data_IF_787525519081
#
_entry.id   IF_787525519081
#
_cell.length_a   1.000
_cell.length_b   1.000
_cell.length_c   1.000
_cell.angle_alpha   90.00
_cell.angle_beta   90.00
_cell.angle_gamma   90.00
#
_symmetry.space_group_name_H-M   'P 1'
#
loop_
_entity.id
_entity.type
_entity.pdbx_description
1 polymer ?
#
# COMPACT_ATOMS: atom_id res chain seq x y z
N UNK A 1 -8.42 21.84 -32.70
CA UNK A 1 -7.79 21.34 -31.99
C UNK A 1 -7.80 19.72 -32.05
N UNK A 2 -6.44 19.66 -31.73
CA UNK A 2 -6.06 18.11 -31.82
C UNK A 2 -6.57 17.40 -30.32
N UNK A 3 -7.77 16.43 -30.42
CA UNK A 3 -8.08 15.65 -29.10
C UNK A 3 -6.69 15.08 -28.45
N UNK A 4 -5.47 15.65 -28.69
CA UNK A 4 -4.08 14.74 -27.97
C UNK A 4 -4.32 15.85 -26.75
N UNK A 5 -4.34 17.33 -26.49
CA UNK A 5 -4.16 18.38 -25.74
C UNK A 5 -4.82 17.50 -24.81
N UNK A 6 -6.26 16.86 -24.60
CA UNK A 6 -6.77 16.28 -23.51
C UNK A 6 -6.05 15.72 -22.85
N UNK A 7 -5.29 14.75 -23.03
CA UNK A 7 -4.53 13.41 -22.53
C UNK A 7 -3.39 14.11 -22.10
N UNK A 8 -2.79 15.68 -22.36
CA UNK A 8 -1.33 16.18 -21.30
C UNK A 8 -1.92 15.98 -19.81
N UNK A 9 -0.24 15.79 -19.37
CA UNK A 9 -0.58 16.10 -17.69
C UNK A 9 -0.89 16.99 -17.08
N UNK A 10 -0.99 18.06 -17.71
CA UNK A 10 -1.99 19.46 -17.24
C UNK A 10 -3.35 19.06 -16.96
N UNK A 11 -3.81 18.30 -17.55
CA UNK A 11 -5.39 18.10 -17.60
C UNK A 11 -5.70 16.69 -16.88
N UNK A 12 -4.69 16.02 -16.65
CA UNK A 12 -4.87 14.56 -15.92
C UNK A 12 -5.52 15.02 -14.38
N UNK A 13 -6.66 14.61 -13.97
CA UNK A 13 -7.26 14.61 -12.71
C UNK A 13 -6.28 14.06 -11.90
N UNK A 14 -5.74 14.97 -10.50
CA UNK A 14 -4.96 14.47 -9.68
C UNK A 14 -5.85 13.00 -8.42
N UNK A 15 -5.49 12.30 -7.96
CA UNK A 15 -6.04 12.10 -6.90
C UNK A 15 -6.16 12.62 -5.62
N UNK A 16 -6.88 12.82 -4.84
CA UNK A 16 -6.84 13.70 -3.68
C UNK A 16 -6.28 13.01 -2.71
N UNK A 17 -5.51 13.25 -1.40
CA UNK A 17 -5.64 12.52 -0.44
C UNK A 17 -6.68 11.94 0.06
N UNK A 18 -6.16 10.74 0.94
CA UNK A 18 -7.74 10.39 2.05
C UNK A 18 -7.45 10.32 3.48
N UNK A 19 -8.34 10.01 4.95
CA UNK A 19 -7.93 10.04 5.57
C UNK A 19 -8.50 8.79 6.49
N UNK A 20 -7.47 7.97 7.01
CA UNK A 20 -8.28 6.77 7.73
C UNK A 20 -7.75 6.41 9.15
N UNK A 21 -8.37 5.86 9.66
CA UNK A 21 -8.05 5.62 11.24
C UNK A 21 -7.82 3.91 11.02
N UNK A 22 -6.90 3.82 10.36
CA UNK A 22 -5.83 2.49 10.47
C UNK A 22 -6.16 1.96 12.10
N UNK A 23 -6.16 2.33 13.40
CA UNK A 23 -6.18 1.65 14.17
C UNK A 23 -6.66 2.17 14.84
N UNK A 24 -7.57 1.46 16.25
CA UNK A 24 -8.43 2.08 17.68
C UNK A 24 -7.11 2.38 19.01
N UNK A 25 -5.94 1.90 18.87
CA UNK A 25 -5.05 1.70 19.89
C UNK A 25 -4.51 2.97 19.40
N UNK A 26 -4.58 3.99 18.66
CA UNK A 26 -3.71 5.31 18.78
C UNK A 26 -5.10 6.35 18.87
N UNK A 27 -5.02 7.06 20.00
CA UNK A 27 -6.57 8.08 20.17
C UNK A 27 -5.97 9.48 20.10
N UNK A 28 -6.64 10.51 19.84
CA UNK A 28 -6.57 11.35 20.87
C UNK A 28 -7.01 11.68 22.27
N UNK A 29 -6.72 12.48 22.72
CA UNK A 29 -6.96 13.06 24.21
C UNK A 29 -8.53 12.77 24.44
N UNK A 30 -9.19 12.81 23.76
CA UNK A 30 -10.94 12.39 23.33
C UNK A 30 -11.63 11.09 23.58
N UNK A 31 -9.89 10.30 23.00
CA UNK A 31 -10.68 8.77 22.62
C UNK A 31 -11.19 8.56 21.67
N UNK A 32 -10.79 9.29 20.51
CA UNK A 32 -11.34 8.94 18.99
C UNK A 32 -9.95 8.79 18.18
N UNK A 33 -9.60 7.39 17.46
CA UNK A 33 -8.58 7.11 16.65
C UNK A 33 -8.40 8.15 15.74
N UNK A 34 -7.11 8.29 15.79
CA UNK A 34 -6.21 8.88 15.05
C UNK A 34 -6.41 9.11 13.68
N UNK A 35 -6.15 9.77 12.49
CA UNK A 35 -6.52 9.65 11.65
C UNK A 35 -5.05 9.62 10.99
N UNK A 36 -4.89 8.72 9.78
CA UNK A 36 -3.82 8.64 8.98
C UNK A 36 -4.32 9.92 7.62
N UNK A 37 -3.22 9.90 7.13
CA UNK A 37 -3.25 10.65 5.75
C UNK A 37 -2.79 10.06 4.72
N UNK A 38 -3.38 9.47 3.81
CA UNK A 38 -2.77 8.52 2.50
C UNK A 38 -3.45 8.90 1.55
N UNK A 39 -2.10 8.45 0.40
CA UNK A 39 -2.00 8.98 -1.07
C UNK A 39 -1.85 7.78 -1.44
N UNK A 40 -2.53 7.91 -3.06
CA UNK A 40 -2.35 6.52 -3.95
C UNK A 40 -1.17 6.75 -4.48
N UNK A 41 -0.54 5.33 -4.66
CA UNK A 41 1.05 5.79 -5.34
C UNK A 41 0.75 5.21 -6.72
N UNK A 42 2.00 5.83 -7.29
CA UNK A 42 1.71 5.57 -8.80
C UNK A 42 2.21 3.83 -9.23
N UNK A 43 2.16 3.69 -10.62
CA UNK A 43 2.38 2.30 -11.17
C UNK A 43 3.85 2.53 -10.92
N UNK A 44 4.43 3.53 -10.99
CA UNK A 44 6.01 3.20 -11.64
C UNK A 44 6.46 2.85 -9.90
N UNK A 45 5.54 3.49 -8.66
CA UNK A 45 6.29 3.19 -7.19
C UNK A 45 5.48 1.90 -7.12
N UNK A 46 4.17 1.39 -7.43
CA UNK A 46 3.83 -0.08 -7.22
C UNK A 46 5.14 -0.85 -7.62
N UNK A 47 5.20 -0.90 -9.25
CA UNK A 47 6.36 -1.83 -9.73
C UNK A 47 7.95 -1.73 -8.66
N UNK A 48 8.16 -0.66 -8.75
CA UNK A 48 9.52 -0.56 -7.41
C UNK A 48 9.59 -1.16 -6.50
N UNK A 49 7.99 -0.81 -5.89
CA UNK A 49 7.77 -2.53 -4.97
C UNK A 49 7.95 -3.29 -4.82
N UNK A 50 7.06 -3.95 -5.90
CA UNK A 50 7.40 -5.10 -6.34
C UNK A 50 8.46 -5.98 -6.45
N UNK A 51 8.96 -5.23 -7.16
CA UNK A 51 10.67 -5.55 -7.56
C UNK A 51 11.27 -5.80 -6.68
N UNK A 52 11.52 -5.05 -5.53
CA UNK A 52 11.93 -5.09 -3.69
C UNK A 52 11.67 -5.89 -2.85
N UNK A 53 10.18 -6.73 -3.90
CA UNK A 53 10.10 -7.80 -2.75
C UNK A 53 10.10 -9.04 -3.96
N UNK A 54 10.42 -9.21 -5.08
CA UNK A 54 10.40 -10.75 -5.66
C UNK A 54 11.77 -11.12 -5.67
N UNK A 55 11.73 -12.44 -4.56
CA UNK A 55 12.75 -13.30 -4.83
C UNK A 55 12.75 -14.61 -6.08
N UNK A 56 14.39 -15.25 -5.94
CA UNK A 56 14.61 -16.62 -6.52
C UNK A 56 14.12 -17.77 -5.49
N UNK A 57 13.23 -18.08 -5.98
CA UNK A 57 13.16 -19.65 -4.99
C UNK A 57 12.95 -20.57 -5.77
N UNK A 58 13.95 -22.18 -5.36
CA UNK A 58 13.83 -23.11 -6.25
C UNK A 58 12.78 -23.36 -6.51
N UNK A 59 13.10 -24.43 -7.41
CA UNK A 59 11.85 -24.96 -8.43
C UNK A 59 11.94 -26.62 -8.04
N UNK A 60 10.81 -27.13 -7.04
CA UNK A 60 10.29 -28.49 -6.89
C UNK A 60 10.77 -29.73 -8.28
N UNK A 61 11.61 -30.05 -7.49
CA UNK A 61 11.87 -31.49 -8.05
C UNK A 61 13.10 -31.27 -9.72
N UNK A 62 13.17 -29.93 -9.66
CA UNK A 62 14.20 -29.21 -10.81
C UNK A 62 15.37 -28.49 -9.84
N UNK A 63 16.57 -29.28 -9.76
CA UNK A 63 18.14 -29.04 -9.06
C UNK A 63 18.47 -27.84 -9.81
N UNK A 64 19.03 -26.84 -9.34
CA UNK A 64 19.28 -25.59 -9.80
C UNK A 64 18.98 -24.48 -11.06
N UNK A 65 17.38 -25.13 -10.69
CA UNK A 65 16.56 -24.15 -11.53
C UNK A 65 15.86 -23.04 -10.28
N UNK A 66 15.81 -22.13 -10.70
CA UNK A 66 14.95 -21.11 -9.68
C UNK A 66 14.12 -20.08 -10.61
N UNK A 67 12.92 -19.60 -9.89
CA UNK A 67 11.66 -18.72 -10.36
C UNK A 67 11.84 -17.51 -9.58
N UNK A 68 11.33 -16.32 -10.77
CA UNK A 68 11.19 -15.33 -8.93
C UNK A 68 9.38 -15.62 -8.34
N UNK A 69 9.20 -14.92 -7.87
CA UNK A 69 8.14 -15.49 -6.17
C UNK A 69 8.51 -13.75 -5.67
N UNK A 70 7.22 -13.28 -5.61
CA UNK A 70 6.99 -12.14 -4.86
C UNK A 70 6.73 -12.25 -3.54
N UNK A 71 7.23 -12.22 -2.57
CA UNK A 71 6.78 -12.03 -1.02
C UNK A 71 5.41 -10.85 -1.02
N UNK A 72 4.51 -11.65 -0.69
CA UNK A 72 3.21 -10.79 -0.88
C UNK A 72 3.33 -10.22 0.58
N UNK A 73 3.71 -10.92 1.67
CA UNK A 73 3.56 -10.11 2.98
C UNK A 73 4.62 -8.58 3.12
N UNK A 74 5.26 -9.03 2.41
CA UNK A 74 6.51 -7.73 2.72
C UNK A 74 6.00 -6.74 1.30
N UNK A 75 5.54 -7.22 0.07
CA UNK A 75 4.98 -6.35 -0.92
C UNK A 75 3.74 -5.51 0.22
N UNK A 76 2.87 -6.32 0.45
CA UNK A 76 1.43 -5.43 1.15
C UNK A 76 1.96 -4.38 2.61
N UNK A 77 3.19 -4.49 3.20
CA UNK A 77 3.57 -4.01 4.24
C UNK A 77 4.35 -2.23 3.28
N UNK A 78 5.23 -2.87 2.43
CA UNK A 78 5.88 -1.52 1.98
C UNK A 78 4.87 -0.88 1.04
N UNK A 79 3.77 -1.14 0.43
CA UNK A 79 2.58 -0.34 -0.13
C UNK A 79 2.45 0.17 0.51
N UNK A 80 1.58 -0.37 2.03
CA UNK A 80 1.26 0.70 2.77
C UNK A 80 2.52 1.31 3.38
N UNK A 81 3.13 1.26 3.63
CA UNK A 81 4.08 2.67 4.06
C UNK A 81 4.49 3.59 2.79
N UNK A 82 4.30 3.03 1.60
CA UNK A 82 4.57 4.71 0.65
C UNK A 82 3.25 5.16 0.32
N UNK A 83 2.24 5.06 1.05
CA UNK A 83 0.78 5.35 0.69
C UNK A 83 0.78 6.38 1.91
N UNK A 84 1.39 5.81 3.03
CA UNK A 84 0.76 7.43 4.22
C UNK A 84 2.16 7.73 4.14
N UNK A 85 1.17 9.29 3.93
CA UNK A 85 1.40 10.82 4.20
C UNK A 85 1.98 11.16 5.94
N UNK A 86 0.92 10.65 6.16
CA UNK A 86 0.95 10.71 7.85
C UNK A 86 0.73 9.72 8.39
N UNK A 87 0.92 9.42 9.82
CA UNK A 87 2.53 10.04 10.78
C UNK A 87 3.40 9.70 9.83
N UNK A 88 4.62 10.69 9.83
CA UNK A 88 5.78 10.54 8.96
C UNK A 88 6.93 9.24 9.55
N UNK A 89 6.33 8.16 8.83
CA UNK A 89 6.97 6.35 8.99
C UNK A 89 9.01 6.53 8.76
N UNK A 90 9.23 7.64 8.37
CA UNK A 90 10.70 8.01 8.49
C UNK A 90 10.96 8.74 9.49
N UNK A 91 10.28 8.68 10.46
CA UNK A 91 10.55 9.92 11.74
C UNK A 91 11.51 8.72 12.89
N UNK A 92 12.54 9.45 13.38
CA UNK A 92 13.85 8.59 13.78
C UNK A 92 13.29 8.05 15.01
N UNK A 93 12.53 9.32 15.97
CA UNK A 93 11.72 9.19 16.86
C UNK A 93 10.46 8.06 17.13
N UNK A 94 9.71 8.47 16.04
CA UNK A 94 9.00 7.18 15.92
C UNK A 94 9.03 6.13 15.90
N UNK A 95 10.14 5.56 14.82
CA UNK A 95 11.02 4.17 14.57
C UNK A 95 10.95 3.67 15.98
N UNK A 96 12.45 4.80 16.57
CA UNK A 96 12.67 4.24 17.82
C UNK A 96 12.05 3.70 18.88
N UNK A 97 10.69 4.36 18.87
CA UNK A 97 9.46 4.56 20.23
C UNK A 97 8.93 2.69 19.91
N UNK A 98 9.15 2.53 18.73
CA UNK A 98 8.45 0.82 18.57
C UNK A 98 9.78 -0.15 18.52
N UNK A 99 11.01 0.44 17.86
CA UNK A 99 12.11 -0.91 17.98
C UNK A 99 12.24 -0.81 16.73
N UNK A 100 11.97 0.20 15.72
CA UNK A 100 11.81 -0.76 14.15
C UNK A 100 12.74 0.40 13.77
N UNK A 101 13.09 0.01 12.50
CA UNK A 101 14.18 0.80 11.90
C UNK A 101 13.62 1.19 10.05
N UNK A 102 12.96 0.54 9.55
CA UNK A 102 12.16 0.78 8.70
C UNK A 102 10.65 1.21 8.49
N UNK A 103 10.56 1.49 7.73
CA UNK A 103 8.87 2.37 7.73
C UNK A 103 7.52 1.22 7.26
N UNK A 104 8.17 0.25 6.79
CA UNK A 104 6.89 -1.17 6.69
C UNK A 104 7.04 -2.16 7.28
N UNK A 105 8.13 -1.93 8.77
CA UNK A 105 7.89 -2.93 10.06
C UNK A 105 7.32 -1.44 11.04
N UNK A 106 7.76 -0.14 10.88
CA UNK A 106 6.84 0.86 11.69
C UNK A 106 5.47 0.43 11.18
N UNK A 107 4.98 0.37 10.18
CA UNK A 107 3.25 0.32 9.41
C UNK A 107 2.91 -0.87 10.88
N UNK A 108 3.52 -2.12 10.73
CA UNK A 108 3.12 -3.63 11.64
C UNK A 108 3.16 -3.15 12.92
N UNK A 109 3.70 -2.19 13.25
CA UNK A 109 3.77 -2.53 15.08
C UNK A 109 2.87 -1.32 15.02
N UNK A 110 3.00 -0.33 14.39
CA UNK A 110 1.30 0.97 15.27
C UNK A 110 0.35 0.18 14.85
N UNK A 111 -0.43 -0.75 13.92
CA UNK A 111 -1.24 -1.57 13.53
C UNK A 111 -0.80 -2.79 13.67
N UNK A 112 -0.86 -3.18 14.97
CA UNK A 112 -0.66 -4.82 15.44
C UNK A 112 -1.65 -5.54 15.83
N UNK A 113 -3.03 -5.05 15.62
CA UNK A 113 -4.28 -5.88 15.25
C UNK A 113 -3.97 -6.68 14.13
N UNK A 114 -3.99 -7.92 13.95
CA UNK A 114 -4.35 -8.56 12.55
C UNK A 114 -5.33 -8.08 11.77
N UNK A 115 -6.65 -8.25 12.47
CA UNK A 115 -8.08 -7.52 11.62
C UNK A 115 -8.33 -5.91 11.21
N UNK A 116 -7.84 -5.24 11.81
CA UNK A 116 -6.85 -3.97 11.51
C UNK A 116 -6.02 -3.71 10.68
N UNK A 117 -5.04 -4.62 11.00
CA UNK A 117 -4.17 -4.22 9.36
C UNK A 117 -4.46 -4.72 8.24
N UNK A 118 -5.34 -6.08 8.52
CA UNK A 118 -5.92 -6.51 7.08
C UNK A 118 -6.91 -5.22 6.70
N UNK A 119 -7.85 -4.67 7.47
CA UNK A 119 -8.40 -3.83 6.65
C UNK A 119 -8.19 -2.57 6.33
N UNK A 120 -6.84 -2.61 6.84
CA UNK A 120 -6.12 -1.19 6.78
C UNK A 120 -5.43 -1.52 4.74
N UNK A 121 -4.84 -2.68 4.84
CA UNK A 121 -4.65 -3.69 3.33
C UNK A 121 -5.46 -3.19 2.52
N UNK A 122 -6.62 -3.58 2.97
CA UNK A 122 -7.72 -3.59 1.67
C UNK A 122 -8.11 -2.76 1.54
N UNK A 123 -8.46 -1.14 2.45
CA UNK A 123 -8.79 -0.34 1.83
C UNK A 123 -7.46 0.89 1.52
N UNK A 124 -6.35 0.24 1.63
CA UNK A 124 -5.37 1.07 0.51
C UNK A 124 -5.01 0.52 -0.76
N UNK A 125 -5.25 -0.71 -1.03
CA UNK A 125 -5.32 -1.79 -1.88
C UNK A 125 -6.78 -0.63 -3.21
N UNK A 126 -7.58 -0.93 -2.73
CA UNK A 126 -8.83 -0.24 -3.07
C UNK A 126 -8.53 1.37 -3.93
N UNK A 127 -7.87 2.27 -2.34
CA UNK A 127 -7.21 3.68 -2.38
C UNK A 127 -6.22 3.77 -3.64
N UNK A 128 -5.42 2.42 -4.28
CA UNK A 128 -4.96 2.45 -5.19
C UNK A 128 -5.24 1.90 -6.33
N UNK A 129 -6.32 1.49 -6.57
CA UNK A 129 -7.09 1.55 -7.85
C UNK A 129 -7.10 -0.34 -8.16
N UNK A 130 -6.56 -1.02 -6.78
CA UNK A 130 -6.44 -2.43 -7.01
C UNK A 130 -8.09 -3.15 -6.61
N UNK A 131 -8.73 -3.56 -7.53
CA UNK A 131 -9.93 -4.29 -7.23
C UNK A 131 -10.13 -5.40 -7.51
N UNK A 132 -10.53 -6.06 -6.29
CA UNK A 132 -10.37 -7.85 -6.00
C UNK A 132 -11.72 -8.09 -6.93
N UNK A 133 -12.27 -7.77 -8.17
CA UNK A 133 -13.26 -8.05 -8.65
C UNK A 133 -13.02 -8.09 -10.01
N UNK A 134 -12.61 -9.21 -10.64
CA UNK A 134 -12.43 -9.93 -11.71
C UNK A 134 -13.93 -9.84 -12.26
N UNK A 135 -14.95 -10.46 -11.30
CA UNK A 135 -15.95 -10.32 -11.98
C UNK A 135 -16.77 -9.15 -12.24
N UNK A 136 -16.78 -8.29 -11.48
CA UNK A 136 -17.06 -6.21 -11.24
C UNK A 136 -16.84 -6.36 -12.89
N UNK A 137 -15.31 -6.45 -13.12
CA UNK A 137 -15.26 -5.76 -14.62
C UNK A 137 -15.60 -6.65 -15.54
N UNK A 138 -15.76 -8.13 -15.59
CA UNK A 138 -16.19 -9.16 -16.08
C UNK A 138 -17.79 -8.55 -16.49
N UNK A 139 -18.84 -8.38 -15.77
CA UNK A 139 -20.26 -7.78 -15.42
C UNK A 139 -19.97 -6.58 -16.33
N UNK A 140 -19.15 -5.50 -16.46
CA UNK A 140 -18.91 -4.39 -17.44
C UNK A 140 -18.95 -4.58 -18.06
N UNK A 141 -17.86 -5.10 -18.31
CA UNK A 141 -17.80 -5.77 -19.88
C UNK A 141 -18.86 -6.08 -20.62
N UNK A 142 -20.29 -6.72 -20.21
CA UNK A 142 -21.30 -7.51 -20.83
C UNK A 142 -21.71 -6.77 -21.10
N UNK A 143 -22.18 -5.98 -20.07
CA UNK A 143 -23.06 -4.58 -20.36
C UNK A 143 -22.80 -3.32 -21.42
#
# INVERSE_FOLDING_TARGET
MSNLSLFLKKNKVQKENTFYAATKSLCDEKGNPLKWELKAITTKENDEIRDDCTMEVPVKGKPNMFRPKVNSALYAAKMLAASVVFPDLNNAELQDSYGVTTPHDLVREMVDDPGEYNDFVAFVQELNGFTNDMDDKVAEAKN
#
